data_IF_389975474087
#
_entry.id   IF_389975474087
#
_cell.length_a   1.000
_cell.length_b   1.000
_cell.length_c   1.000
_cell.angle_alpha   90.00
_cell.angle_beta   90.00
_cell.angle_gamma   90.00
#
_symmetry.space_group_name_H-M   'P 1'
#
loop_
_entity.id
_entity.type
_entity.pdbx_description
1 polymer ?
#
# COMPACT_ATOMS: atom_id res chain seq x y z
N UNK A 1 -20.25 -30.09 -13.02
CA UNK A 1 -18.87 -29.59 -12.43
C UNK A 1 -19.01 -28.59 -11.39
N UNK A 2 -18.93 -29.36 -10.16
CA UNK A 2 -19.12 -28.78 -8.66
C UNK A 2 -17.94 -27.77 -8.33
N UNK A 3 -18.14 -27.05 -8.42
CA UNK A 3 -17.44 -25.71 -7.99
C UNK A 3 -16.57 -25.86 -6.36
N UNK A 4 -15.55 -26.07 -6.63
CA UNK A 4 -14.75 -26.35 -5.32
C UNK A 4 -13.83 -25.27 -5.33
N UNK A 5 -14.69 -24.60 -3.49
CA UNK A 5 -13.87 -23.07 -3.15
C UNK A 5 -13.21 -23.52 -2.02
N UNK A 6 -11.97 -22.78 -2.42
CA UNK A 6 -10.77 -22.78 -1.11
C UNK A 6 -10.59 -22.00 -0.10
N UNK A 7 -10.83 -21.93 0.81
CA UNK A 7 -10.55 -20.63 2.10
C UNK A 7 -9.06 -21.14 2.32
N UNK A 8 -8.45 -20.17 2.43
CA UNK A 8 -7.02 -19.87 3.02
C UNK A 8 -7.07 -18.97 3.88
N UNK A 9 -6.16 -19.11 5.10
CA UNK A 9 -5.40 -18.19 5.72
C UNK A 9 -4.28 -17.42 5.49
N UNK A 10 -3.67 -16.31 5.25
CA UNK A 10 -2.22 -16.07 4.87
C UNK A 10 -2.19 -15.32 5.79
N UNK A 11 -0.42 -14.85 6.25
CA UNK A 11 0.23 -13.68 6.77
C UNK A 11 0.64 -12.94 5.87
N UNK A 12 -0.07 -11.31 6.18
CA UNK A 12 0.43 -10.26 5.13
C UNK A 12 1.64 -9.78 6.38
N UNK A 13 2.94 -9.68 5.62
CA UNK A 13 3.98 -8.49 6.02
C UNK A 13 4.53 -7.12 5.84
N UNK A 14 4.70 -6.61 6.41
CA UNK A 14 4.99 -5.03 5.89
C UNK A 14 6.54 -4.85 5.54
N UNK A 15 6.83 -4.54 4.42
CA UNK A 15 8.43 -4.52 3.85
C UNK A 15 8.72 -3.19 3.62
N UNK A 16 7.43 -1.89 4.11
CA UNK A 16 8.11 -0.47 4.58
C UNK A 16 9.50 -0.59 5.13
N UNK A 17 10.29 0.52 5.30
CA UNK A 17 11.46 0.49 6.03
C UNK A 17 11.17 0.92 7.12
N UNK A 18 11.47 0.58 7.88
CA UNK A 18 11.63 0.12 9.50
C UNK A 18 10.56 -0.66 10.06
N UNK A 19 9.67 -1.33 9.11
CA UNK A 19 9.09 -2.80 9.39
C UNK A 19 9.76 -3.96 9.39
N UNK A 20 9.33 -5.05 9.84
CA UNK A 20 9.63 -6.36 10.03
C UNK A 20 11.38 -6.28 10.05
N UNK A 21 11.74 -6.16 11.59
CA UNK A 21 13.40 -6.47 11.51
C UNK A 21 14.02 -7.46 11.04
N UNK A 22 13.47 -8.54 11.77
CA UNK A 22 13.85 -9.87 11.61
C UNK A 22 13.82 -10.04 10.27
N UNK A 23 13.03 -9.86 9.16
CA UNK A 23 12.93 -9.84 7.87
C UNK A 23 14.12 -9.20 6.89
N UNK A 24 13.89 -8.13 7.71
CA UNK A 24 15.31 -7.00 6.54
C UNK A 24 16.57 -7.51 7.14
N UNK A 25 16.62 -7.83 8.40
CA UNK A 25 18.08 -8.45 8.51
C UNK A 25 18.66 -9.93 8.14
N UNK A 26 17.58 -10.79 8.02
CA UNK A 26 17.72 -11.78 7.12
C UNK A 26 17.49 -11.72 5.54
N UNK A 27 17.17 -10.49 5.45
CA UNK A 27 17.34 -10.53 3.55
C UNK A 27 17.96 -9.33 2.87
N UNK A 28 19.14 -9.02 2.51
CA UNK A 28 20.19 -7.66 2.04
C UNK A 28 19.12 -6.96 1.18
N UNK A 29 18.80 -7.65 0.07
CA UNK A 29 18.19 -6.98 -0.96
C UNK A 29 17.02 -6.60 -0.87
N UNK A 30 15.94 -6.98 0.11
CA UNK A 30 14.93 -7.03 0.46
C UNK A 30 14.84 -5.61 0.98
N UNK A 31 15.98 -5.27 1.94
CA UNK A 31 15.60 -4.37 2.39
C UNK A 31 16.28 -3.11 1.98
N UNK A 32 17.48 -3.13 0.96
CA UNK A 32 18.20 -2.31 -0.21
C UNK A 32 16.78 -1.98 -0.69
N UNK A 33 16.17 -2.69 -1.36
CA UNK A 33 15.01 -2.55 -2.11
C UNK A 33 13.45 -1.46 -1.42
N UNK A 34 13.46 -2.10 -0.16
CA UNK A 34 12.52 -0.73 0.78
C UNK A 34 12.91 0.46 1.14
N UNK A 35 14.89 0.56 1.32
CA UNK A 35 14.99 1.78 1.67
C UNK A 35 14.82 2.23 0.27
N UNK A 36 15.54 2.39 -1.02
CA UNK A 36 15.08 2.56 -2.38
C UNK A 36 13.79 3.07 -2.80
N UNK A 37 12.31 2.58 -2.10
CA UNK A 37 11.01 2.49 -2.65
C UNK A 37 10.80 3.78 -1.56
N UNK A 38 11.24 3.72 0.12
CA UNK A 38 11.12 4.78 0.82
C UNK A 38 11.97 6.48 0.23
N UNK A 39 12.68 6.20 -0.20
CA UNK A 39 13.31 7.51 -0.86
C UNK A 39 12.73 7.58 -1.92
N UNK A 40 12.14 6.85 -2.87
CA UNK A 40 11.07 7.91 -4.15
C UNK A 40 10.02 8.35 -3.22
N UNK A 41 9.51 7.49 -2.66
CA UNK A 41 8.43 8.07 -1.80
C UNK A 41 8.81 9.43 -1.04
N UNK A 42 9.32 9.48 -0.17
CA UNK A 42 9.73 11.08 -0.04
C UNK A 42 10.26 11.85 -0.90
N UNK A 43 11.03 11.81 -1.99
CA UNK A 43 11.42 12.63 -2.97
C UNK A 43 10.21 12.73 -3.68
N UNK A 44 8.97 12.18 -4.48
CA UNK A 44 7.84 12.59 -4.67
C UNK A 44 6.74 13.48 -4.13
N UNK A 45 7.39 13.91 -2.52
CA UNK A 45 6.42 15.16 -2.10
C UNK A 45 6.57 16.24 -2.49
N UNK A 46 7.97 16.47 -3.00
CA UNK A 46 8.36 17.90 -3.35
C UNK A 46 9.19 18.09 -4.85
N UNK A 47 9.50 16.95 -5.72
CA UNK A 47 10.26 16.89 -7.00
C UNK A 47 8.96 16.11 -7.60
N UNK A 48 9.17 16.56 -9.64
CA UNK A 48 8.36 15.42 -10.27
C UNK A 48 8.47 14.07 -10.18
N UNK A 49 8.17 12.86 -10.57
CA UNK A 49 8.52 11.45 -10.30
C UNK A 49 9.01 11.06 -10.88
N UNK A 50 9.56 11.66 -11.75
CA UNK A 50 10.62 11.19 -12.71
C UNK A 50 12.11 11.51 -12.06
N UNK A 51 11.82 13.07 -11.21
CA UNK A 51 13.09 13.63 -11.10
C UNK A 51 13.41 12.39 -9.78
N UNK A 52 12.43 12.33 -8.99
CA UNK A 52 12.09 11.72 -7.76
C UNK A 52 13.02 10.07 -7.60
N UNK A 53 12.81 9.57 -8.75
CA UNK A 53 13.01 8.16 -9.02
C UNK A 53 14.64 8.70 -9.49
N UNK A 54 14.70 9.57 -10.75
CA UNK A 54 16.35 9.56 -10.99
C UNK A 54 17.43 9.76 -9.42
N UNK A 55 16.87 10.64 -8.76
CA UNK A 55 17.60 11.26 -7.66
C UNK A 55 17.71 9.63 -6.58
N UNK A 56 16.60 9.48 -6.68
CA UNK A 56 16.87 8.12 -5.90
C UNK A 56 17.45 6.65 -6.23
N UNK A 57 18.04 6.51 -7.39
CA UNK A 57 18.53 6.21 -7.82
C UNK A 57 20.37 5.81 -8.23
N UNK A 58 20.12 7.50 -8.68
CA UNK A 58 21.54 8.13 -8.34
C UNK A 58 22.05 7.83 -6.68
N UNK A 59 21.50 8.52 -5.79
CA UNK A 59 21.78 8.05 -4.39
C UNK A 59 22.10 6.73 -3.73
N UNK A 60 21.09 6.06 -4.25
CA UNK A 60 21.15 4.48 -3.88
C UNK A 60 22.48 3.97 -4.57
N UNK A 61 22.57 3.87 -5.83
CA UNK A 61 23.83 3.42 -6.05
C UNK A 61 25.55 4.26 -5.37
N UNK A 62 25.18 5.25 -5.10
CA UNK A 62 26.47 5.73 -4.68
C UNK A 62 26.84 5.04 -3.17
N UNK A 63 25.79 5.17 -2.54
CA UNK A 63 25.55 3.98 -1.13
C UNK A 63 25.76 2.99 -1.33
N UNK A 64 25.56 2.21 -1.83
CA UNK A 64 26.14 0.31 -2.50
C UNK A 64 24.74 0.14 -2.03
N UNK A 65 23.37 0.89 -2.34
CA UNK A 65 22.22 0.11 -2.09
C UNK A 65 21.56 -0.40 -2.99
N UNK A 66 21.28 -1.40 -3.38
CA UNK A 66 20.77 -2.66 -4.41
C UNK A 66 21.38 -1.92 -5.76
N UNK A 67 23.20 -1.95 -5.78
CA UNK A 67 24.16 -0.91 -6.47
C UNK A 67 23.87 -1.75 -7.79
N UNK A 68 24.45 -3.06 -7.93
CA UNK A 68 24.80 -3.77 -9.10
C UNK A 68 23.12 -3.67 -10.38
N UNK A 69 21.83 -3.96 -8.94
CA UNK A 69 21.02 -4.02 -10.10
C UNK A 69 20.48 -2.43 -10.31
N UNK A 70 20.48 -1.54 -10.26
CA UNK A 70 20.41 -0.49 -10.08
C UNK A 70 21.38 0.31 -11.26
N UNK A 71 22.20 0.13 -11.42
CA UNK A 71 23.61 0.40 -12.27
C UNK A 71 23.14 -0.55 -13.85
N UNK A 72 23.02 -1.64 -13.62
CA UNK A 72 22.25 -2.74 -15.13
C UNK A 72 21.33 -2.20 -15.70
N UNK A 73 19.96 -1.75 -14.75
CA UNK A 73 19.13 -1.76 -15.02
C UNK A 73 17.98 -0.84 -15.05
N UNK A 74 18.87 0.66 -14.84
CA UNK A 74 18.66 1.82 -14.49
C UNK A 74 17.23 2.51 -15.59
N UNK A 75 17.56 2.53 -16.48
CA UNK A 75 16.55 2.80 -17.45
C UNK A 75 14.91 2.11 -17.57
N UNK A 76 15.22 0.55 -17.10
CA UNK A 76 14.18 -0.33 -16.99
C UNK A 76 13.71 0.72 -15.69
N UNK A 77 14.74 0.13 -14.46
CA UNK A 77 14.06 0.64 -12.96
C UNK A 77 13.06 2.10 -13.35
N UNK A 78 13.72 3.27 -13.69
CA UNK A 78 13.16 4.12 -13.69
C UNK A 78 11.56 4.41 -14.65
N UNK A 79 11.50 3.51 -15.48
CA UNK A 79 9.94 3.25 -16.60
C UNK A 79 9.07 2.33 -16.03
N UNK A 80 9.85 1.31 -15.37
CA UNK A 80 8.76 0.55 -14.03
C UNK A 80 8.68 1.31 -12.84
N UNK A 81 9.21 1.76 -12.34
CA UNK A 81 8.72 3.00 -10.76
C UNK A 81 8.09 4.26 -11.12
N UNK A 82 7.77 4.48 -12.25
CA UNK A 82 6.77 4.94 -12.89
C UNK A 82 6.13 5.02 -13.08
N UNK A 83 5.99 4.43 -13.79
CA UNK A 83 4.71 2.82 -13.65
C UNK A 83 3.82 2.24 -12.32
N UNK A 84 4.58 2.30 -12.03
CA UNK A 84 3.88 1.54 -10.93
C UNK A 84 3.78 2.77 -10.00
N UNK A 85 4.43 3.28 -9.47
CA UNK A 85 3.84 4.86 -8.64
C UNK A 85 2.58 5.35 -8.77
N UNK A 86 2.08 5.69 -10.49
CA UNK A 86 1.37 5.87 -11.15
C UNK A 86 -0.25 4.84 -10.76
N UNK A 87 0.14 3.98 -10.89
CA UNK A 87 -1.15 2.58 -10.21
C UNK A 87 -1.39 2.33 -8.62
N UNK A 88 -0.65 2.76 -8.02
CA UNK A 88 -0.49 2.40 -6.36
C UNK A 88 -1.08 4.16 -6.36
N UNK A 89 -1.46 5.07 -6.91
CA UNK A 89 -1.63 6.42 -6.70
C UNK A 89 -3.32 5.78 -7.43
N UNK A 90 -3.47 5.50 -8.32
CA UNK A 90 -5.07 5.40 -8.76
C UNK A 90 -5.56 4.16 -7.92
N UNK A 91 -5.37 2.94 -7.44
CA UNK A 91 -5.94 2.42 -6.21
C UNK A 91 -5.78 2.57 -5.17
N UNK A 92 -4.95 3.71 -4.83
CA UNK A 92 -5.71 4.36 -3.30
C UNK A 92 -6.72 5.49 -3.52
N UNK A 93 -6.54 6.10 -4.31
CA UNK A 93 -7.63 7.00 -4.61
C UNK A 93 -8.89 6.33 -4.89
N UNK A 94 -9.40 5.03 -5.67
CA UNK A 94 -10.69 3.70 -5.51
C UNK A 94 -10.67 3.64 -4.32
N UNK A 95 -10.00 3.10 -3.61
CA UNK A 95 -9.93 2.82 -2.12
C UNK A 95 -10.32 3.88 -1.20
N UNK A 96 -9.78 5.30 -1.54
CA UNK A 96 -10.08 5.72 -0.57
C UNK A 96 -11.80 6.82 -0.85
N UNK A 97 -12.42 6.86 -2.10
CA UNK A 97 -13.28 6.85 -2.96
C UNK A 97 -14.28 6.12 -1.97
N UNK A 98 -14.14 4.71 -2.56
CA UNK A 98 -15.12 3.55 -1.78
C UNK A 98 -14.99 3.28 -0.58
N UNK A 99 -14.21 3.59 0.53
CA UNK A 99 -14.04 3.81 1.88
C UNK A 99 -15.44 5.08 2.23
N UNK A 100 -14.73 6.00 1.51
CA UNK A 100 -15.84 7.57 1.63
C UNK A 100 -17.30 7.25 1.61
N UNK A 101 -17.49 6.52 0.16
CA UNK A 101 -18.97 6.33 -0.01
C UNK A 101 -19.27 5.22 0.97
N UNK A 102 -19.15 4.25 1.35
CA UNK A 102 -19.25 3.46 2.32
C UNK A 102 -19.60 3.87 3.69
N UNK A 103 -18.49 4.87 4.10
CA UNK A 103 -19.13 5.73 5.33
C UNK A 103 -19.90 6.69 5.20
N UNK A 104 -20.44 7.20 4.22
CA UNK A 104 -21.76 8.32 3.83
C UNK A 104 -22.55 7.27 3.82
N UNK A 105 -22.84 6.05 3.52
CA UNK A 105 -23.77 5.53 3.29
C UNK A 105 -24.51 4.57 4.59
N UNK A 106 -23.21 4.30 5.40
CA UNK A 106 -23.07 3.54 6.67
C UNK A 106 -23.85 4.52 7.34
N UNK A 107 -23.49 5.97 7.31
CA UNK A 107 -23.82 7.26 8.25
C UNK A 107 -25.47 7.76 7.81
N UNK A 108 -25.59 7.41 6.14
CA UNK A 108 -27.15 7.87 6.05
C UNK A 108 -27.82 6.28 6.81
N UNK A 109 -27.79 5.03 6.53
CA UNK A 109 -28.27 3.91 7.10
C UNK A 109 -28.63 3.89 8.86
N UNK A 110 -27.13 4.48 9.81
CA UNK A 110 -27.53 5.18 10.90
C UNK A 110 -28.64 5.69 11.34
N UNK A 111 -28.57 6.85 10.44
CA UNK A 111 -29.74 7.71 10.53
C UNK A 111 -30.90 7.06 10.29
N UNK A 112 -31.23 6.75 9.34
CA UNK A 112 -32.54 5.88 9.27
C UNK A 112 -33.17 5.03 10.12
N UNK A 113 -32.26 4.49 10.72
CA UNK A 113 -32.51 3.46 11.72
C UNK A 113 -33.49 4.48 12.73
N UNK A 114 -34.82 3.69 13.53
CA UNK A 114 -35.15 3.67 14.45
C UNK A 114 -34.63 4.20 15.94
N UNK A 115 -34.98 5.10 16.91
CA UNK A 115 -34.75 5.45 17.94
C UNK A 115 -35.08 4.46 18.54
N UNK A 116 -33.58 3.93 19.26
CA UNK A 116 -34.24 2.65 20.26
C UNK A 116 -34.88 2.24 21.30
N UNK A 117 -35.38 3.55 21.32
CA UNK A 117 -36.46 3.68 22.25
C UNK A 117 -38.20 2.78 21.70
N UNK A 118 -37.75 2.80 20.36
CA UNK A 118 -39.15 2.08 19.30
C UNK A 118 -38.67 0.95 19.12
N UNK A 119 -37.62 0.12 19.19
CA UNK A 119 -37.38 -1.12 19.39
C UNK A 119 -38.28 -2.21 19.74
N UNK A 120 -38.92 -2.85 19.36
CA UNK A 120 -39.45 -4.30 20.09
C UNK A 120 -38.45 -5.02 21.08
N UNK A 121 -39.25 -5.70 22.47
CA UNK A 121 -38.57 -6.96 23.54
C UNK A 121 -37.38 -7.50 22.62
N UNK A 122 -38.51 -8.16 21.23
CA UNK A 122 -38.00 -9.08 20.56
C UNK A 122 -36.73 -8.87 20.30
N UNK A 123 -36.46 -7.55 19.69
CA UNK A 123 -35.19 -7.08 18.45
C UNK A 123 -34.16 -6.95 19.68
N UNK A 124 -34.34 -6.59 21.28
CA UNK A 124 -33.24 -6.60 22.11
C UNK A 124 -32.82 -7.29 22.68
N UNK A 125 -32.38 -8.70 22.23
CA UNK A 125 -32.83 -10.11 22.51
C UNK A 125 -31.55 -10.44 21.15
N UNK A 126 -31.00 -9.81 20.36
CA UNK A 126 -30.26 -10.51 18.83
C UNK A 126 -28.94 -9.65 18.79
N UNK A 127 -28.85 -8.56 19.78
CA UNK A 127 -27.81 -7.63 20.08
C UNK A 127 -26.68 -7.97 20.97
#
# INVERSE_FOLDING_TARGET
MQETQLELTAVLLNINRNHNRELMEACRDLKDYAEYVDRVRKYARELTLSEAVERAITECIREGILKEFLEKNRAEVKKMSIYEYDQEKHIRMERQDAWEKTRIEYGNWLKSLPSKENYSEEDRRVL
#
